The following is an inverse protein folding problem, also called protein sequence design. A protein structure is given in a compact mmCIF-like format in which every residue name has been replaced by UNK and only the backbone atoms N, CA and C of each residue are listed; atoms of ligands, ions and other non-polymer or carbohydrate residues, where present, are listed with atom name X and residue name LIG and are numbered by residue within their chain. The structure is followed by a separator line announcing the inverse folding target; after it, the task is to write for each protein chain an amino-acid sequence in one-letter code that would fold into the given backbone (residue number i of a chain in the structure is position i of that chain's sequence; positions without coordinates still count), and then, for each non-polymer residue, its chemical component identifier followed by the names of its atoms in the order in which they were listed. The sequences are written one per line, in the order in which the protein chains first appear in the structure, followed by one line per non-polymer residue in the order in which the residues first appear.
data_IF_737127712945
#
_entry.id   IF_737127712945
#
_cell.length_a   1.000
_cell.length_b   1.000
_cell.length_c   1.000
_cell.angle_alpha   90.00
_cell.angle_beta   90.00
_cell.angle_gamma   90.00
#
_symmetry.space_group_name_H-M   'P 1'
#
loop_
_entity.id
_entity.type
_entity.pdbx_description
1 polymer ?
#
# COMPACT_ATOMS: atom_id res chain seq x y z
N UNK A 1 -26.27 -15.16 -16.52
CA UNK A 1 -25.44 -16.56 -15.69
C UNK A 1 -24.60 -16.18 -15.10
N UNK A 2 -23.95 -16.99 -14.36
CA UNK A 2 -22.92 -16.84 -13.34
C UNK A 2 -22.07 -18.06 -13.85
N UNK A 3 -21.09 -17.75 -14.06
CA UNK A 3 -19.68 -18.50 -14.87
C UNK A 3 -18.66 -18.42 -13.63
N UNK A 4 -19.02 -19.35 -12.89
CA UNK A 4 -18.40 -19.58 -11.70
C UNK A 4 -16.45 -19.63 -11.85
N UNK A 5 -16.51 -20.60 -13.06
CA UNK A 5 -14.39 -21.08 -13.59
C UNK A 5 -13.86 -19.69 -13.92
N UNK A 6 -14.80 -18.70 -14.57
CA UNK A 6 -14.08 -17.19 -15.04
C UNK A 6 -14.46 -16.81 -13.56
N UNK A 7 -15.18 -16.38 -12.59
CA UNK A 7 -14.86 -15.86 -11.31
C UNK A 7 -13.80 -16.18 -10.64
N UNK A 8 -13.53 -17.30 -10.47
CA UNK A 8 -12.89 -17.94 -9.44
C UNK A 8 -11.77 -17.29 -10.71
N UNK A 9 -11.24 -17.70 -11.69
CA UNK A 9 -9.93 -17.15 -12.48
C UNK A 9 -9.62 -15.43 -12.40
N UNK A 10 -10.64 -14.72 -12.97
CA UNK A 10 -10.75 -13.41 -12.47
C UNK A 10 -10.33 -13.06 -10.79
N UNK A 11 -10.89 -13.45 -10.10
CA UNK A 11 -10.57 -13.33 -8.55
C UNK A 11 -8.79 -13.74 -8.28
N UNK A 12 -8.76 -14.66 -8.97
CA UNK A 12 -7.04 -15.46 -8.35
C UNK A 12 -6.43 -14.54 -9.27
N UNK A 13 -6.34 -14.17 -10.17
CA UNK A 13 -5.38 -12.95 -11.15
C UNK A 13 -5.59 -11.16 -10.62
N UNK A 14 -6.61 -11.04 -9.90
CA UNK A 14 -6.38 -9.68 -9.15
C UNK A 14 -5.99 -9.87 -7.45
N UNK A 15 -6.10 -11.15 -6.91
CA UNK A 15 -5.20 -11.60 -5.66
C UNK A 15 -3.98 -11.30 -5.87
N UNK A 16 -3.28 -12.08 -7.03
CA UNK A 16 -1.88 -12.20 -7.67
C UNK A 16 -1.09 -11.07 -7.22
N UNK A 17 -2.29 -9.60 -8.15
CA UNK A 17 -1.78 -8.29 -8.64
C UNK A 17 -1.83 -7.71 -6.81
N UNK A 18 -2.42 -7.76 -5.92
CA UNK A 18 -2.70 -7.71 -4.83
C UNK A 18 -1.69 -8.01 -3.98
N UNK A 19 -1.19 -9.35 -4.17
CA UNK A 19 0.56 -9.75 -3.46
C UNK A 19 1.45 -9.05 -4.21
N UNK A 20 1.51 -9.01 -5.43
CA UNK A 20 2.65 -8.24 -5.83
C UNK A 20 3.09 -7.08 -5.30
N UNK A 21 1.26 -6.29 -5.47
CA UNK A 21 1.80 -4.58 -4.80
C UNK A 21 2.03 -4.79 -3.59
N UNK A 22 1.87 -5.79 -2.67
CA UNK A 22 2.28 -5.86 -1.10
C UNK A 22 3.50 -6.05 -0.94
N UNK A 23 4.00 -7.32 -1.48
CA UNK A 23 5.62 -7.25 -2.18
C UNK A 23 6.22 -5.98 -1.92
N UNK A 24 5.83 -5.26 -3.07
CA UNK A 24 6.76 -4.05 -2.83
C UNK A 24 6.52 -2.92 -1.87
N UNK A 25 5.33 -3.23 -1.12
CA UNK A 25 5.72 -2.64 0.12
C UNK A 25 6.58 -2.71 1.15
N UNK A 26 6.79 -4.09 1.15
CA UNK A 26 7.26 -4.83 2.15
C UNK A 26 9.03 -4.38 1.54
N UNK A 27 9.35 -4.50 0.32
CA UNK A 27 10.59 -4.48 0.19
C UNK A 27 10.90 -3.27 0.23
N UNK A 28 10.07 -2.09 -0.08
CA UNK A 28 10.43 -0.66 0.26
C UNK A 28 10.32 -0.85 1.46
N UNK A 29 10.02 -0.97 2.34
CA UNK A 29 9.86 -0.54 4.14
C UNK A 29 10.94 -1.54 4.58
N UNK A 30 11.25 -2.71 4.35
CA UNK A 30 12.85 -3.38 4.12
C UNK A 30 14.01 -2.46 3.97
N UNK A 31 14.15 -1.83 2.80
CA UNK A 31 14.83 -1.39 2.15
C UNK A 31 15.17 0.18 3.26
N UNK A 32 14.07 0.98 3.49
CA UNK A 32 14.22 2.11 4.51
C UNK A 32 14.67 1.64 5.96
N UNK A 33 14.41 0.80 6.16
CA UNK A 33 14.93 -0.16 7.72
C UNK A 33 16.66 -0.07 7.67
N UNK A 34 16.85 -0.60 6.48
CA UNK A 34 18.04 -0.98 6.07
C UNK A 34 19.28 0.61 6.40
N UNK A 35 18.44 1.69 5.31
CA UNK A 35 18.77 2.71 5.26
C UNK A 35 19.32 3.37 6.59
N UNK A 36 18.45 3.30 7.55
CA UNK A 36 18.49 3.65 8.99
C UNK A 36 19.77 3.33 9.26
N UNK A 37 19.74 1.78 9.32
CA UNK A 37 20.70 0.93 9.89
C UNK A 37 22.34 1.24 9.55
N UNK A 38 22.12 1.40 7.65
CA UNK A 38 23.51 1.53 7.74
C UNK A 38 24.07 2.99 8.17
N UNK A 39 23.49 3.98 7.94
CA UNK A 39 23.48 5.44 8.51
C UNK A 39 23.92 4.73 10.26
N UNK A 40 23.08 4.32 10.91
CA UNK A 40 23.80 4.44 12.32
C UNK A 40 25.48 3.23 12.16
N UNK A 41 25.37 2.49 11.60
CA UNK A 41 26.56 1.73 11.80
C UNK A 41 28.02 2.42 10.96
N UNK A 42 27.31 3.88 9.85
CA UNK A 42 28.27 4.34 9.77
C UNK A 42 28.80 5.20 10.91
N UNK A 43 28.03 6.11 11.66
CA UNK A 43 27.98 6.90 12.68
C UNK A 43 29.10 6.31 13.66
N UNK A 44 28.79 4.81 14.10
CA UNK A 44 29.17 4.40 15.03
C UNK A 44 30.72 4.36 14.39
N UNK A 45 31.23 3.88 13.80
CA UNK A 45 32.41 3.93 13.16
C UNK A 45 33.50 5.30 13.47
N UNK A 46 32.69 6.26 13.07
CA UNK A 46 33.13 7.72 13.64
C UNK A 46 33.53 7.96 14.70
N UNK A 47 34.99 8.20 14.57
CA UNK A 47 35.54 8.77 16.33
C UNK A 47 35.68 10.26 15.69
N UNK A 48 34.67 11.51 15.80
CA UNK A 48 34.82 11.91 15.84
C UNK A 48 34.24 13.28 17.11
N UNK A 49 34.79 13.07 18.47
CA UNK A 49 33.84 13.49 20.11
C UNK A 49 33.40 15.51 19.04
N UNK A 50 31.99 15.35 20.04
CA UNK A 50 31.38 17.17 19.58
C UNK A 50 31.00 16.90 18.54
N UNK A 51 31.10 16.15 17.51
CA UNK A 51 30.39 16.74 16.09
C UNK A 51 29.27 15.43 15.98
N UNK A 52 27.89 16.83 15.58
CA UNK A 52 26.29 16.29 15.48
C UNK A 52 26.76 15.56 14.11
N UNK A 53 26.58 14.04 14.87
CA UNK A 53 26.46 13.45 13.11
C UNK A 53 25.61 13.39 12.20
N UNK A 54 24.17 13.67 13.14
CA UNK A 54 23.14 13.81 12.23
C UNK A 54 23.04 15.31 11.13
N UNK A 55 24.00 15.73 11.49
CA UNK A 55 24.05 17.06 10.64
C UNK A 55 24.98 16.94 9.32
N UNK A 56 25.42 15.83 9.07
CA UNK A 56 26.26 15.12 8.41
C UNK A 56 25.85 15.15 7.14
N UNK A 57 26.30 15.37 5.80
CA UNK A 57 25.38 15.93 4.50
C UNK A 57 25.16 13.98 3.47
N UNK A 58 24.19 13.77 3.08
CA UNK A 58 23.96 12.84 2.28
C UNK A 58 23.90 13.13 0.83
N UNK A 59 24.60 12.98 0.54
CA UNK A 59 24.90 13.57 -1.85
C UNK A 59 24.00 12.25 -2.28
N UNK A 60 23.20 12.35 -3.42
CA UNK A 60 22.35 11.90 -4.32
C UNK A 60 23.05 11.89 -5.66
N UNK A 61 24.13 11.35 -5.99
CA UNK A 61 24.37 12.06 -7.38
C UNK A 61 24.84 10.82 -8.35
N UNK A 62 24.66 11.14 -9.93
CA UNK A 62 24.72 10.63 -10.81
C UNK A 62 25.97 9.56 -11.13
N UNK A 63 27.24 10.41 -10.56
CA UNK A 63 28.86 10.16 -10.66
C UNK A 63 29.56 10.72 -9.36
N UNK A 64 30.71 10.52 -9.55
CA UNK A 64 31.85 10.74 -8.01
C UNK A 64 31.54 12.06 -7.67
N UNK A 65 31.38 12.45 -6.49
CA UNK A 65 31.63 14.09 -5.86
C UNK A 65 32.64 14.39 -6.69
N UNK A 66 33.95 14.07 -7.17
CA UNK A 66 34.74 15.14 -7.47
C UNK A 66 34.76 14.89 -8.90
N UNK A 67 33.56 14.43 -9.75
CA UNK A 67 33.26 14.62 -10.86
C UNK A 67 32.59 16.38 -11.21
N UNK A 68 33.83 16.87 -12.22
CA UNK A 68 33.58 18.20 -12.80
C UNK A 68 31.97 18.45 -13.29
N UNK A 69 31.39 17.26 -13.57
CA UNK A 69 30.40 16.91 -14.88
C UNK A 69 29.59 16.47 -13.90
N UNK A 70 29.36 16.34 -12.89
CA UNK A 70 28.56 15.70 -11.78
C UNK A 70 27.63 16.66 -11.70
N UNK A 71 25.93 16.35 -11.37
CA UNK A 71 24.63 17.11 -11.23
C UNK A 71 24.55 16.59 -9.69
N UNK A 72 24.16 17.37 -9.31
CA UNK A 72 23.37 17.11 -7.84
C UNK A 72 22.17 16.78 -7.71
N UNK A 73 21.42 16.03 -7.56
CA UNK A 73 20.14 15.50 -7.59
C UNK A 73 19.42 15.69 -6.19
N UNK A 74 19.89 15.38 -5.32
CA UNK A 74 18.67 15.60 -4.18
C UNK A 74 20.41 15.51 -2.83
N UNK A 75 19.89 16.14 -1.71
CA UNK A 75 20.93 16.22 -1.02
C UNK A 75 19.58 16.14 0.88
N UNK A 76 20.25 15.85 1.65
CA UNK A 76 20.24 15.79 2.72
C UNK A 76 20.85 15.79 3.82
N UNK A 77 20.39 16.36 5.61
CA UNK A 77 20.86 15.19 6.61
C UNK A 77 20.98 13.79 6.75
N UNK A 78 21.62 13.19 7.81
CA UNK A 78 21.75 12.00 8.12
C UNK A 78 20.77 11.54 8.86
N UNK A 79 20.82 12.85 9.88
CA UNK A 79 19.49 12.85 10.88
C UNK A 79 18.43 12.84 9.93
N UNK A 80 17.63 13.64 9.07
CA UNK A 80 16.52 13.38 8.30
C UNK A 80 16.13 12.58 7.18
N UNK A 81 17.33 12.03 6.99
CA UNK A 81 17.09 10.54 6.31
C UNK A 81 16.92 9.66 7.36
N UNK A 82 17.52 9.55 8.66
CA UNK A 82 16.91 8.35 9.14
C UNK A 82 15.53 8.64 9.95
N UNK A 83 15.20 10.26 9.84
CA UNK A 83 13.80 10.10 10.52
C UNK A 83 12.46 9.90 9.51
N UNK A 84 13.19 9.76 7.90
CA UNK A 84 11.75 10.20 6.97
C UNK A 84 11.92 8.39 6.76
N UNK A 85 12.85 7.57 7.05
CA UNK A 85 12.88 6.58 7.23
C UNK A 85 13.02 5.32 7.94
N UNK A 86 12.73 5.94 9.19
CA UNK A 86 12.45 4.98 10.38
C UNK A 86 10.89 4.69 10.33
N UNK A 87 10.85 3.63 11.09
CA UNK A 87 9.49 2.51 11.21
C UNK A 87 8.75 3.66 11.57
N UNK A 88 7.66 4.28 10.96
CA UNK A 88 6.58 4.88 11.32
C UNK A 88 6.87 6.61 10.56
N UNK A 89 7.80 6.68 9.75
CA UNK A 89 8.29 7.71 8.97
C UNK A 89 7.96 7.97 7.80
N UNK A 90 7.86 9.11 7.49
CA UNK A 90 7.39 9.89 6.24
C UNK A 90 7.51 8.70 5.12
N UNK A 91 8.24 8.40 4.78
CA UNK A 91 9.03 6.91 3.62
C UNK A 91 7.90 5.31 4.07
N UNK A 92 8.09 4.99 5.38
CA UNK A 92 6.80 4.05 5.13
C UNK A 92 5.11 4.80 5.36
N UNK A 93 4.66 5.80 5.63
CA UNK A 93 3.44 6.43 5.56
C UNK A 93 3.35 6.40 3.60
N UNK A 94 3.94 6.57 3.19
CA UNK A 94 3.90 6.94 1.64
C UNK A 94 3.99 5.55 1.20
N UNK A 95 4.41 4.74 1.47
CA UNK A 95 4.77 3.10 0.90
C UNK A 95 2.95 2.30 0.86
N UNK A 96 2.59 2.95 2.19
CA UNK A 96 1.00 2.01 2.88
C UNK A 96 0.16 3.36 1.52
N UNK A 97 0.36 4.27 1.54
CA UNK A 97 -0.65 5.14 0.88
C UNK A 97 -0.47 5.14 -0.85
N UNK A 98 0.59 5.21 -1.20
CA UNK A 98 0.62 4.30 -2.83
C UNK A 98 0.23 3.29 -2.66
N UNK A 99 0.05 1.82 -1.70
CA UNK A 99 -0.78 0.87 -2.54
C UNK A 99 -1.80 0.56 -2.20
N UNK A 100 -2.46 1.50 -0.70
CA UNK A 100 -3.86 1.31 -1.22
C UNK A 100 -4.12 2.44 -2.64
N UNK A 101 -3.66 3.30 -2.93
CA UNK A 101 -3.69 3.69 -4.16
C UNK A 101 -3.78 2.39 -5.62
N UNK A 102 -2.50 2.28 -5.31
CA UNK A 102 -2.86 0.93 -6.95
C UNK A 102 -3.96 -0.31 -6.54
N UNK A 103 -3.49 -0.57 -5.11
CA UNK A 103 -5.22 -1.79 -5.46
C UNK A 103 -6.10 -0.97 -5.67
N UNK A 104 -7.04 -0.08 -5.16
CA UNK A 104 -8.20 0.85 -6.38
C UNK A 104 -7.56 0.91 -7.38
N UNK A 105 -6.86 1.14 -8.18
CA UNK A 105 -6.67 1.82 -9.44
C UNK A 105 -6.80 0.08 -10.23
N UNK A 106 -5.93 -0.68 -10.04
CA UNK A 106 -5.93 -2.02 -10.74
C UNK A 106 -7.30 -2.46 -10.36
N UNK A 107 -8.49 -2.45 -9.42
CA UNK A 107 -9.48 -3.25 -9.28
C UNK A 107 -10.50 -2.81 -10.22
N UNK A 108 -10.30 -0.97 -9.89
CA UNK A 108 -11.52 -0.13 -10.85
C UNK A 108 -11.34 0.07 -12.25
N UNK A 109 -9.57 0.36 -12.97
CA UNK A 109 -9.24 -0.17 -13.94
C UNK A 109 -9.52 -1.59 -14.76
N UNK A 110 -9.49 -2.41 -14.30
CA UNK A 110 -9.45 -3.73 -14.87
C UNK A 110 -10.04 -4.89 -14.63
N UNK A 111 -9.94 -5.25 -12.90
CA UNK A 111 -10.53 -6.24 -12.56
C UNK A 111 -12.22 -6.20 -12.53
N UNK A 112 -12.44 -5.32 -11.84
CA UNK A 112 -14.06 -4.81 -11.26
C UNK A 112 -14.84 -5.49 -12.31
N UNK A 113 -14.76 -4.82 -14.10
CA UNK A 113 -15.39 -5.03 -15.26
C UNK A 113 -15.44 -6.93 -15.09
N UNK A 114 -14.21 -7.24 -15.30
CA UNK A 114 -14.06 -8.75 -15.79
C UNK A 114 -14.75 -9.63 -14.45
N UNK A 115 -14.58 -9.59 -13.45
CA UNK A 115 -15.36 -9.93 -12.12
C UNK A 115 -16.61 -9.47 -12.34
N UNK A 116 -17.48 -8.10 -12.57
CA UNK A 116 -18.61 -8.26 -12.22
C UNK A 116 -19.65 -9.20 -13.66
N UNK A 117 -18.59 -8.88 -14.91
CA UNK A 117 -18.98 -9.46 -16.12
C UNK A 117 -19.29 -11.23 -15.91
N UNK A 118 -18.34 -11.83 -14.93
CA UNK A 118 -18.65 -13.33 -14.71
C UNK A 118 -19.59 -13.66 -13.48
N UNK A 119 -19.99 -12.37 -12.62
CA UNK A 119 -21.02 -12.77 -12.09
C UNK A 119 -22.47 -12.65 -12.76
N UNK A 120 -22.04 -12.00 -14.17
CA UNK A 120 -23.54 -12.00 -14.99
C UNK A 120 -24.18 -10.56 -14.49
N UNK A 121 -23.52 -9.37 -14.03
CA UNK A 121 -23.99 -8.30 -13.86
C UNK A 121 -23.86 -7.46 -15.52
N UNK A 122 -24.63 -6.80 -15.55
CA UNK A 122 -24.74 -5.89 -17.27
C UNK A 122 -23.55 -4.43 -16.61
N UNK A 123 -24.05 -3.95 -15.63
CA UNK A 123 -22.64 -2.73 -15.14
C UNK A 123 -21.61 -3.09 -14.05
N UNK A 124 -20.51 -2.69 -13.84
CA UNK A 124 -19.86 -3.31 -12.85
C UNK A 124 -20.01 -2.10 -11.76
N UNK A 125 -21.40 -1.12 -12.20
CA UNK A 125 -21.39 -0.22 -10.99
C UNK A 125 -22.13 -1.39 -10.02
N UNK A 126 -22.79 -2.52 -10.44
CA UNK A 126 -23.54 -3.62 -9.54
C UNK A 126 -22.61 -4.36 -8.43
N UNK A 127 -21.48 -4.14 -9.08
CA UNK A 127 -20.45 -4.85 -7.98
C UNK A 127 -20.17 -3.94 -6.95
N UNK A 128 -20.72 -4.23 -5.56
CA UNK A 128 -20.31 -3.73 -4.61
C UNK A 128 -19.41 -4.19 -3.61
N UNK A 129 -18.14 -4.48 -3.33
CA UNK A 129 -17.23 -4.67 -1.81
C UNK A 129 -17.59 -3.79 -0.75
N UNK A 130 -17.76 -3.71 -0.07
CA UNK A 130 -18.03 -2.59 1.20
C UNK A 130 -16.49 -1.86 1.56
N UNK A 131 -15.65 -3.04 1.71
CA UNK A 131 -13.78 -2.41 2.13
C UNK A 131 -13.40 -1.99 0.63
N UNK A 132 -13.62 -2.63 -0.71
CA UNK A 132 -12.90 -1.80 -1.62
C UNK A 132 -13.66 -0.41 -1.77
N UNK A 133 -14.79 0.11 -1.74
CA UNK A 133 -15.85 1.47 -1.41
C UNK A 133 -14.98 1.96 -0.37
N UNK A 134 -14.44 1.50 0.21
CA UNK A 134 -13.37 2.26 1.80
C UNK A 134 -12.32 3.08 0.88
N UNK A 135 -11.65 1.57 0.22
CA UNK A 135 -10.37 1.94 -0.24
C UNK A 135 -10.43 3.26 -0.75
N UNK A 136 -11.81 3.40 -2.09
CA UNK A 136 -11.94 4.41 -3.00
C UNK A 136 -11.67 5.51 -1.97
N UNK A 137 -12.08 5.50 -1.39
CA UNK A 137 -12.65 6.56 -0.72
C UNK A 137 -11.11 7.23 0.11
N UNK A 138 -10.61 6.35 0.41
CA UNK A 138 -9.27 6.66 1.10
C UNK A 138 -7.95 7.01 0.24
N UNK A 139 -8.42 6.49 -1.23
CA UNK A 139 -7.39 6.88 -2.27
C UNK A 139 -7.90 8.45 -3.14
N UNK A 140 -9.39 8.40 -2.91
CA UNK A 140 -9.53 10.29 -2.60
C UNK A 140 -8.62 11.27 -2.25
N UNK A 141 -9.26 10.70 -0.88
CA UNK A 141 -8.05 11.67 0.23
C UNK A 141 -6.45 11.82 -0.21
N UNK A 142 -5.95 10.87 -0.45
CA UNK A 142 -4.18 10.62 -0.86
C UNK A 142 -4.31 11.14 -1.96
N UNK A 143 -4.96 11.39 -2.99
CA UNK A 143 -4.41 11.79 -4.34
C UNK A 143 -4.69 13.41 -4.32
N UNK A 144 -6.19 13.99 -3.55
CA UNK A 144 -6.86 15.56 -4.07
C UNK A 144 -6.98 16.54 -2.64
N UNK A 145 -6.73 15.16 -1.71
CA UNK A 145 -6.43 15.95 0.18
C UNK A 145 -5.12 16.07 0.83
N UNK A 146 -3.87 15.12 -0.01
CA UNK A 146 -2.38 15.21 0.58
C UNK A 146 -2.82 14.44 1.84
N UNK A 147 -3.20 13.07 1.18
CA UNK A 147 -3.60 12.10 2.49
C UNK A 147 -4.11 12.71 3.80
N UNK A 148 -4.80 14.13 3.97
CA UNK A 148 -5.41 14.44 4.97
C UNK A 148 -7.10 13.81 4.50
N UNK A 149 -7.18 12.93 5.67
CA UNK A 149 -9.02 12.55 6.03
C UNK A 149 -9.57 13.38 6.30
N UNK A 150 -10.75 13.25 5.45
CA UNK A 150 -11.71 14.45 4.97
C UNK A 150 -12.79 14.11 6.30
N UNK A 151 -14.02 15.04 6.86
CA UNK A 151 -14.78 14.47 7.17
C UNK A 151 -16.12 13.55 6.24
N UNK A 152 -15.96 14.04 5.19
CA UNK A 152 -16.54 13.38 3.97
C UNK A 152 -16.59 11.76 3.89
N UNK A 153 -15.08 11.36 3.98
CA UNK A 153 -14.53 9.64 3.84
C UNK A 153 -14.96 9.47 4.87
N UNK A 154 -14.87 10.23 6.46
CA UNK A 154 -14.78 9.55 7.71
C UNK A 154 -16.56 9.07 8.04
N UNK A 155 -17.37 10.06 7.49
CA UNK A 155 -19.33 10.00 7.08
C UNK A 155 -19.39 8.30 6.26
N UNK A 156 -18.81 8.09 5.55
CA UNK A 156 -18.82 6.87 4.33
C UNK A 156 -17.99 5.74 4.26
N UNK A 157 -17.55 5.87 5.08
CA UNK A 157 -16.54 4.48 5.79
C UNK A 157 -17.71 3.55 6.52
N UNK A 158 -17.35 1.95 5.62
CA UNK A 158 -18.22 0.87 6.31
C UNK A 158 -17.56 -0.09 6.79
N UNK A 159 -15.74 -0.33 6.39
CA UNK A 159 -15.74 -1.51 7.29
C UNK A 159 -13.81 -0.63 7.73
N UNK A 160 -13.79 0.31 7.40
CA UNK A 160 -12.40 1.01 7.91
C UNK A 160 -12.63 1.46 9.17
N UNK A 161 -12.21 1.38 10.24
CA UNK A 161 -12.50 2.21 11.29
C UNK A 161 -11.06 2.81 12.02
N UNK A 162 -10.98 3.62 13.07
CA UNK A 162 -10.12 3.81 13.78
C UNK A 162 -9.37 4.92 13.21
N UNK A 163 -9.66 5.95 11.94
CA UNK A 163 -9.75 7.37 11.69
C UNK A 163 -10.05 8.40 11.73
N UNK A 164 -9.25 9.38 11.64
CA UNK A 164 -9.72 10.55 12.38
C UNK A 164 -9.68 11.72 11.24
N UNK A 165 -10.87 12.54 11.66
CA UNK A 165 -10.59 13.89 10.42
C UNK A 165 -9.49 14.50 11.17
N UNK A 166 -9.38 15.56 9.80
CA UNK A 166 -7.88 16.30 9.48
C UNK A 166 -6.84 15.54 10.29
N UNK A 167 -6.89 14.20 10.05
CA UNK A 167 -5.38 13.11 10.59
C UNK A 167 -4.82 12.67 9.05
N UNK A 168 -3.61 12.85 9.04
CA UNK A 168 -3.09 12.57 8.11
C UNK A 168 -3.11 10.62 7.79
N UNK A 169 -3.28 10.08 7.32
CA UNK A 169 -3.95 8.82 6.79
C UNK A 169 -2.77 8.20 7.48
N UNK A 170 -2.49 7.40 7.84
CA UNK A 170 -1.29 6.73 8.72
C UNK A 170 -1.62 5.11 9.07
N UNK A 171 -1.21 3.93 8.17
CA UNK A 171 -1.30 2.71 8.78
C UNK A 171 -0.39 2.21 9.49
N UNK A 172 -0.20 1.72 10.63
CA UNK A 172 0.96 1.04 11.22
C UNK A 172 0.96 -0.38 10.22
N UNK A 173 2.36 -0.98 10.27
CA UNK A 173 2.51 -2.31 9.45
C UNK A 173 1.65 -3.50 9.78
N UNK A 174 1.16 -3.78 10.98
CA UNK A 174 -0.14 -4.48 11.35
C UNK A 174 -1.45 -4.25 10.27
N UNK A 175 -1.21 -2.73 10.63
CA UNK A 175 -2.79 -2.41 10.13
C UNK A 175 -2.74 -2.55 8.39
N UNK A 176 -1.77 -2.45 7.93
CA UNK A 176 -1.38 -2.57 6.21
C UNK A 176 -1.88 -4.09 6.22
N UNK A 177 -1.02 -5.03 6.97
CA UNK A 177 -0.90 -6.50 7.06
C UNK A 177 -2.95 -7.01 7.04
N UNK A 178 -3.36 -6.44 7.57
CA UNK A 178 -4.71 -6.59 7.81
C UNK A 178 -5.88 -6.46 6.90
N UNK A 179 -5.55 -5.17 6.49
CA UNK A 179 -6.01 -4.29 4.67
C UNK A 179 -6.19 -5.52 3.94
N UNK A 180 -4.63 -6.05 3.57
CA UNK A 180 -4.37 -7.01 2.53
C UNK A 180 -5.13 -8.18 2.69
N UNK A 181 -5.05 -8.89 4.04
CA UNK A 181 -5.62 -9.68 4.23
C UNK A 181 -7.08 -9.83 3.98
N UNK A 182 -7.66 -8.83 4.57
CA UNK A 182 -9.39 -8.52 4.40
C UNK A 182 -9.72 -8.19 3.01
N UNK A 183 -9.38 -7.30 2.03
CA UNK A 183 -8.91 -7.50 0.51
C UNK A 183 -9.14 -8.71 -0.02
N UNK A 184 -8.19 -9.78 0.69
CA UNK A 184 -8.25 -11.40 -0.41
C UNK A 184 -9.41 -11.56 0.73
N UNK A 185 -10.07 -11.78 1.82
CA UNK A 185 -11.29 -12.57 2.45
C UNK A 185 -12.65 -12.15 1.50
N UNK A 186 -12.40 -10.72 1.73
CA UNK A 186 -13.69 -10.20 0.34
C UNK A 186 -13.96 -10.78 -0.80
N UNK A 187 -12.78 -11.10 -1.76
CA UNK A 187 -12.72 -11.52 -2.70
C UNK A 187 -12.94 -13.03 -2.49
N UNK A 188 -12.47 -13.96 -1.88
CA UNK A 188 -13.08 -15.13 -1.29
C UNK A 188 -14.48 -15.57 -1.08
N UNK A 189 -14.97 -14.96 -0.04
CA UNK A 189 -16.13 -14.87 0.08
C UNK A 189 -17.22 -14.44 -1.01
N UNK A 190 -16.91 -13.59 -2.16
CA UNK A 190 -17.57 -13.03 -3.48
C UNK A 190 -17.46 -14.74 -4.16
N UNK A 191 -16.46 -15.67 -4.03
CA UNK A 191 -16.63 -16.79 -4.83
C UNK A 191 -17.63 -17.48 -4.07
N UNK A 192 -17.34 -17.95 -2.81
CA UNK A 192 -18.11 -18.91 -2.08
C UNK A 192 -19.77 -18.66 -1.77
N UNK A 193 -19.51 -17.26 -1.78
CA UNK A 193 -21.65 -16.80 -1.82
C UNK A 193 -21.77 -17.02 -3.35
N UNK A 194 -20.95 -17.31 -4.80
CA UNK A 194 -21.50 -17.57 -6.11
C UNK A 194 -21.27 -18.48 -6.63
N UNK A 195 -20.78 -19.40 -5.82
CA UNK A 195 -20.72 -20.72 -6.25
C UNK A 195 -21.51 -21.50 -5.26
N UNK A 196 -22.34 -21.13 -4.01
CA UNK A 196 -23.15 -21.99 -3.85
C UNK A 196 -22.93 -22.93 -2.93
N UNK A 197 -24.14 -24.25 -3.16
CA UNK A 197 -23.90 -25.25 -1.68
C UNK A 197 -22.88 -25.74 -2.40
N UNK A 198 -22.13 -25.89 -3.06
CA UNK A 198 -20.79 -26.83 -3.29
C UNK A 198 -19.36 -26.41 -2.92
N UNK A 199 -19.46 -27.20 -1.89
CA UNK A 199 -18.64 -28.03 -0.81
C UNK A 199 -16.91 -27.65 -1.28
N UNK A 200 -16.32 -27.51 -2.44
CA UNK A 200 -15.04 -27.55 -3.44
C UNK A 200 -15.21 -26.10 -2.98
N UNK A 201 -15.72 -25.57 -3.24
CA UNK A 201 -15.75 -23.76 -3.27
C UNK A 201 -15.95 -23.24 -2.06
N UNK A 202 -15.64 -24.11 -0.88
CA UNK A 202 -15.96 -23.04 0.03
C UNK A 202 -14.24 -23.24 0.94
N UNK A 203 -13.01 -23.36 0.07
CA UNK A 203 -11.78 -23.17 0.66
C UNK A 203 -11.45 -22.28 0.30
N UNK A 204 -10.97 -21.27 1.77
CA UNK A 204 -10.17 -20.03 1.66
C UNK A 204 -8.95 -20.46 0.99
N UNK A 205 -9.07 -19.78 -0.47
CA UNK A 205 -7.75 -19.69 -1.57
C UNK A 205 -6.98 -19.08 -0.88
N UNK A 206 -7.21 -17.60 -1.08
CA UNK A 206 -5.85 -16.54 -0.49
C UNK A 206 -5.43 -16.15 0.81
N UNK A 207 -6.08 -16.95 2.01
CA UNK A 207 -5.96 -16.43 3.30
C UNK A 207 -5.06 -17.71 3.49
N UNK A 208 -3.25 -17.42 3.57
CA UNK A 208 -2.70 -17.96 4.14
C UNK A 208 -1.62 -17.60 4.90
#
# INVERSE_FOLDING_TARGET
MVDINKLELEVKNYVLVVDDLYGHYLDSTAGFSNNVRMIENAQNQIRSPGTDLDELIIYYTNASPNDPKNQMQHQTTQGNCKRRNATGGKNFLRAAQILIVLIFEYWDSEYRNRIAAALGYEDASELKIPLIGDIRLLRQDIIHHQSIITAKTIKRLEVITGLSVNSELSLATFQVESLLRDVKECLDELVVKAGGKDPEHRKIWHVQ
#
